data_IF_230371107458
#
_entry.id   IF_230371107458
#
_cell.length_a   1.000
_cell.length_b   1.000
_cell.length_c   1.000
_cell.angle_alpha   90.00
_cell.angle_beta   90.00
_cell.angle_gamma   90.00
#
_symmetry.space_group_name_H-M   'P 1'
#
loop_
_entity.id
_entity.type
_entity.pdbx_description
1 polymer ?
#
# COMPACT_ATOMS: atom_id res chain seq x y z
N UNK A 1 2.61 -17.05 -26.51
CA UNK A 1 3.61 -16.44 -25.63
C UNK A 1 3.23 -15.04 -25.68
N UNK A 2 3.62 -14.12 -26.35
CA UNK A 2 3.48 -12.56 -25.98
C UNK A 2 1.90 -12.51 -25.83
N UNK A 3 0.74 -12.62 -26.23
CA UNK A 3 -0.49 -12.55 -25.85
C UNK A 3 -0.93 -12.51 -24.26
N UNK A 4 -0.58 -13.57 -23.41
CA UNK A 4 -0.09 -13.85 -22.51
C UNK A 4 0.49 -12.98 -21.62
N UNK A 5 1.28 -12.47 -21.58
CA UNK A 5 2.31 -11.52 -21.00
C UNK A 5 2.01 -10.27 -21.35
N UNK A 6 1.43 -9.78 -22.24
CA UNK A 6 0.86 -8.16 -22.67
C UNK A 6 -0.75 -8.04 -21.92
N UNK A 7 -1.23 -9.49 -21.13
CA UNK A 7 -2.61 -9.46 -20.68
C UNK A 7 -2.26 -9.14 -19.51
N UNK A 8 -1.06 -9.82 -18.86
CA UNK A 8 -1.00 -10.03 -17.50
C UNK A 8 -0.46 -8.18 -17.19
N UNK A 9 0.37 -7.73 -18.05
CA UNK A 9 0.68 -6.31 -17.91
C UNK A 9 -0.14 -5.68 -17.31
N UNK A 10 -1.28 -5.27 -18.56
CA UNK A 10 -2.96 -4.64 -18.86
C UNK A 10 -3.75 -5.21 -17.21
N UNK A 11 -3.58 -6.28 -17.14
CA UNK A 11 -4.52 -6.80 -15.41
C UNK A 11 -3.19 -5.74 -14.46
N UNK A 12 -2.30 -5.89 -14.34
CA UNK A 12 -1.50 -5.23 -13.08
C UNK A 12 -1.51 -3.73 -13.36
N UNK A 13 -1.57 -2.87 -14.33
CA UNK A 13 -1.73 -1.95 -14.31
C UNK A 13 -3.54 -1.35 -13.87
N UNK A 14 -4.09 -2.05 -14.45
CA UNK A 14 -6.04 -1.94 -14.09
C UNK A 14 -5.99 -1.92 -12.36
N UNK A 15 -5.44 -3.28 -11.79
CA UNK A 15 -5.46 -3.26 -10.86
C UNK A 15 -4.77 -2.11 -9.75
N UNK A 16 -3.95 -1.75 -10.47
CA UNK A 16 -3.41 -0.59 -9.55
C UNK A 16 -3.61 0.73 -9.55
N UNK A 17 -4.25 0.96 -10.94
CA UNK A 17 -4.91 1.86 -10.65
C UNK A 17 -6.88 1.90 -10.21
N UNK A 18 -7.18 1.03 -10.01
CA UNK A 18 -8.38 0.88 -9.41
C UNK A 18 -8.63 0.99 -7.81
N UNK A 19 -7.23 0.56 -7.81
CA UNK A 19 -6.76 0.78 -6.12
C UNK A 19 -6.40 2.14 -5.98
N UNK A 20 -5.92 2.67 -6.71
CA UNK A 20 -5.49 4.12 -6.75
C UNK A 20 -6.48 4.60 -5.89
N UNK A 21 -7.98 4.63 -6.82
CA UNK A 21 -9.42 4.84 -7.02
C UNK A 21 -9.59 4.43 -6.16
N UNK A 22 -9.90 3.28 -5.68
CA UNK A 22 -10.50 3.17 -4.10
C UNK A 22 -9.65 4.06 -2.74
N UNK A 23 -8.35 4.20 -3.07
CA UNK A 23 -7.88 5.17 -1.79
C UNK A 23 -8.45 6.53 -1.72
N UNK A 24 -8.37 7.24 -3.15
CA UNK A 24 -8.91 8.42 -3.15
C UNK A 24 -10.70 8.38 -3.07
N UNK A 25 -11.23 7.33 -3.29
CA UNK A 25 -12.57 7.19 -3.03
C UNK A 25 -12.83 7.10 -1.46
N UNK A 26 -11.86 6.56 -0.26
CA UNK A 26 -11.86 6.96 0.88
C UNK A 26 -11.68 7.97 1.73
N UNK A 27 -10.41 8.70 0.77
CA UNK A 27 -10.29 9.94 0.90
C UNK A 27 -11.45 11.36 1.10
N UNK A 28 -12.15 10.72 -0.09
CA UNK A 28 -13.38 11.96 -0.48
C UNK A 28 -14.50 11.62 0.27
N UNK A 29 -14.80 10.72 1.52
CA UNK A 29 -15.71 10.38 2.50
C UNK A 29 -15.65 11.42 3.50
N UNK A 30 -16.62 11.81 4.34
CA UNK A 30 -16.93 12.94 4.78
C UNK A 30 -15.97 12.03 6.17
N UNK A 31 -15.56 13.36 7.06
CA UNK A 31 -14.73 12.59 8.36
C UNK A 31 -15.96 12.23 9.67
N UNK A 32 -17.12 12.19 9.23
CA UNK A 32 -18.16 11.79 10.21
C UNK A 32 -18.18 10.11 10.09
N UNK A 33 -18.11 9.95 8.39
CA UNK A 33 -18.23 8.66 8.01
C UNK A 33 -17.16 7.86 8.07
N UNK A 34 -16.22 8.19 7.65
CA UNK A 34 -15.29 7.59 8.41
C UNK A 34 -14.38 6.93 9.55
N UNK A 35 -14.86 8.33 10.70
CA UNK A 35 -14.66 8.14 12.10
C UNK A 35 -15.57 7.16 12.33
N UNK A 36 -16.72 7.37 11.88
CA UNK A 36 -17.61 5.70 12.32
C UNK A 36 -16.98 4.48 11.94
N UNK A 37 -16.55 4.35 11.15
CA UNK A 37 -16.05 2.77 11.01
C UNK A 37 -14.48 2.69 11.20
N UNK A 38 -14.25 3.49 11.79
CA UNK A 38 -12.53 3.54 12.57
C UNK A 38 -13.15 3.01 14.05
N UNK A 39 -14.44 4.05 14.36
CA UNK A 39 -14.91 3.39 15.39
C UNK A 39 -15.42 1.83 15.71
N UNK A 40 -16.32 2.11 14.78
CA UNK A 40 -16.81 0.67 15.18
C UNK A 40 -15.70 -0.20 14.93
N UNK A 41 -14.37 -0.25 13.99
CA UNK A 41 -13.41 -1.10 14.27
C UNK A 41 -12.69 -1.54 15.67
N UNK A 42 -12.55 -0.16 16.41
CA UNK A 42 -11.91 0.12 17.43
C UNK A 42 -12.48 -0.10 18.57
N UNK A 43 -14.39 -0.09 18.52
CA UNK A 43 -14.83 -0.97 19.77
C UNK A 43 -14.58 -2.13 19.66
N UNK A 44 -14.66 -3.05 18.37
CA UNK A 44 -15.03 -4.35 18.47
C UNK A 44 -13.40 -4.67 18.90
N UNK A 45 -12.14 -4.30 18.57
CA UNK A 45 -11.20 -4.72 19.19
C UNK A 45 -11.15 -4.11 20.45
N UNK A 46 -11.35 -3.10 21.08
CA UNK A 46 -11.07 -2.77 22.43
C UNK A 46 -12.16 -3.79 23.30
N UNK A 47 -12.89 -4.23 22.70
CA UNK A 47 -13.90 -5.27 23.57
C UNK A 47 -13.08 -6.83 23.55
N UNK A 48 -12.10 -7.02 22.50
CA UNK A 48 -11.34 -8.06 23.06
C UNK A 48 -9.76 -7.68 23.99
N UNK A 49 -8.94 -6.99 23.44
CA UNK A 49 -7.93 -6.20 24.07
C UNK A 49 -8.47 -6.17 25.55
N UNK A 50 -10.03 -5.81 25.96
CA UNK A 50 -10.29 -5.14 27.48
C UNK A 50 -10.16 -6.29 27.98
N UNK A 51 -10.02 -7.19 27.68
CA UNK A 51 -9.83 -9.07 28.74
C UNK A 51 -8.33 -9.47 28.73
N UNK A 52 -7.41 -8.67 28.29
CA UNK A 52 -6.06 -8.49 28.82
C UNK A 52 -5.26 -7.02 29.19
N UNK A 53 -6.16 -5.93 29.62
CA UNK A 53 -6.63 -4.75 29.97
C UNK A 53 -5.62 -3.65 29.17
N UNK A 54 -5.85 -3.87 28.15
CA UNK A 54 -5.20 -3.16 26.71
C UNK A 54 -6.58 -2.23 26.02
N UNK A 55 -6.01 -0.92 25.80
CA UNK A 55 -6.91 -0.28 24.66
C UNK A 55 -6.10 0.55 23.48
N UNK A 56 -6.77 0.61 22.18
CA UNK A 56 -6.39 0.93 21.12
C UNK A 56 -7.30 2.47 20.98
N UNK A 57 -6.71 3.43 20.39
CA UNK A 57 -7.58 4.33 20.10
C UNK A 57 -7.82 4.65 18.32
N UNK A 58 -8.56 4.98 18.45
CA UNK A 58 -9.68 5.06 17.05
C UNK A 58 -8.59 5.77 16.17
N UNK A 59 -7.42 7.03 16.22
CA UNK A 59 -7.01 7.42 15.77
C UNK A 59 -5.50 7.12 15.55
N UNK A 60 -5.29 5.59 15.95
CA UNK A 60 -3.91 4.72 15.78
C UNK A 60 -4.67 3.67 14.86
N UNK A 61 -6.09 3.11 15.10
CA UNK A 61 -6.58 2.28 14.01
C UNK A 61 -6.72 2.92 12.46
N UNK A 62 -7.19 4.44 12.51
CA UNK A 62 -7.34 4.80 11.29
C UNK A 62 -5.59 5.03 10.60
N UNK A 63 -4.56 5.51 11.02
CA UNK A 63 -3.69 5.12 10.79
C UNK A 63 -2.88 4.33 10.39
N UNK A 64 -2.76 3.11 11.05
CA UNK A 64 -2.45 1.73 10.85
C UNK A 64 -3.21 1.61 9.34
N UNK A 65 -4.68 1.52 8.99
CA UNK A 65 -5.93 1.65 7.82
C UNK A 65 -5.00 2.35 6.97
N UNK A 66 -4.61 3.54 7.12
CA UNK A 66 -4.37 3.78 5.81
C UNK A 66 -2.52 3.43 5.24
N UNK A 67 -1.75 3.37 6.56
CA UNK A 67 -0.80 2.63 6.67
C UNK A 67 -0.73 1.64 5.72
N UNK A 68 -1.43 0.72 6.16
CA UNK A 68 -1.95 -0.65 5.10
C UNK A 68 -2.02 -0.66 3.93
N UNK A 69 -3.32 0.58 3.72
CA UNK A 69 -3.75 0.68 2.17
C UNK A 69 -2.24 0.91 1.05
N UNK A 70 -1.46 1.89 1.64
CA UNK A 70 -0.36 2.16 0.54
C UNK A 70 0.69 0.97 1.12
N UNK A 71 0.86 0.39 1.82
CA UNK A 71 1.79 -0.88 2.08
C UNK A 71 1.20 -2.09 1.16
N UNK A 72 -0.04 -1.64 0.88
CA UNK A 72 -0.94 -2.74 -0.32
C UNK A 72 -0.26 -2.13 -1.82
N UNK A 73 -0.61 -0.44 -1.71
CA UNK A 73 -0.32 -0.16 -2.95
C UNK A 73 1.48 0.19 -3.66
N UNK A 74 2.22 -0.06 -2.30
CA UNK A 74 3.54 -0.22 -3.18
C UNK A 74 3.81 -2.05 -3.01
N UNK A 75 3.19 -2.80 -2.48
CA UNK A 75 3.60 -4.43 -3.19
C UNK A 75 2.84 -3.93 -4.73
N UNK A 76 1.60 -3.53 -4.80
CA UNK A 76 0.85 -3.50 -6.49
C UNK A 76 1.94 -2.80 -7.25
N UNK A 77 2.50 -1.53 -7.29
CA UNK A 77 3.71 -1.30 -7.52
C UNK A 77 4.18 -1.97 -8.34
N UNK A 78 4.81 -2.54 -6.80
CA UNK A 78 6.33 -3.39 -7.45
C UNK A 78 5.91 -4.77 -8.47
N UNK A 79 4.64 -5.46 -8.03
CA UNK A 79 4.07 -6.48 -8.90
C UNK A 79 4.08 -5.58 -10.32
N UNK A 80 3.80 -4.66 -10.44
CA UNK A 80 3.27 -3.70 -11.82
C UNK A 80 4.74 -3.71 -12.15
N UNK A 81 5.72 -3.15 -11.83
CA UNK A 81 7.17 -2.51 -12.25
C UNK A 81 7.64 -4.08 -12.69
N UNK A 82 7.34 -5.39 -12.13
CA UNK A 82 7.98 -6.65 -12.19
C UNK A 82 6.99 -7.12 -13.79
N UNK A 83 6.28 -6.60 -14.39
CA UNK A 83 5.33 -7.03 -14.95
C UNK A 83 6.18 -6.33 -16.46
N UNK A 84 6.90 -5.45 -16.50
CA UNK A 84 7.45 -4.79 -17.02
C UNK A 84 8.77 -5.46 -17.16
N UNK A 85 9.53 -5.33 -16.07
CA UNK A 85 11.07 -5.97 -16.23
C UNK A 85 11.29 -6.73 -15.26
N UNK A 86 12.29 -7.58 -15.78
CA UNK A 86 13.27 -8.11 -14.07
C UNK A 86 13.81 -7.22 -13.56
N UNK A 87 14.35 -6.34 -14.48
CA UNK A 87 15.77 -5.02 -13.46
C UNK A 87 15.35 -4.51 -12.79
N UNK A 88 14.27 -4.92 -11.73
CA UNK A 88 13.70 -3.68 -10.88
C UNK A 88 14.23 -2.80 -9.85
N UNK A 89 15.53 -2.92 -9.88
CA UNK A 89 16.61 -1.64 -9.14
C UNK A 89 16.84 -0.49 -10.08
N UNK A 90 17.27 -0.67 -11.40
CA UNK A 90 16.95 -0.13 -12.41
C UNK A 90 15.93 1.28 -12.60
N UNK A 91 14.40 0.75 -12.05
CA UNK A 91 13.57 1.01 -12.47
C UNK A 91 12.59 1.65 -11.31
N UNK A 92 13.57 1.63 -10.17
CA UNK A 92 12.67 1.60 -9.00
C UNK A 92 12.09 2.91 -8.79
N UNK A 93 12.71 4.10 -9.73
CA UNK A 93 12.18 5.59 -9.48
C UNK A 93 10.83 5.66 -9.95
N UNK A 94 10.09 4.74 -10.52
CA UNK A 94 8.90 4.99 -11.03
C UNK A 94 7.82 4.34 -9.99
N UNK A 95 7.80 3.29 -9.07
CA UNK A 95 6.84 3.18 -8.05
C UNK A 95 7.28 3.93 -6.50
N UNK A 96 8.68 4.36 -6.65
CA UNK A 96 8.61 5.56 -5.48
C UNK A 96 8.40 6.95 -5.91
N UNK A 97 8.36 7.29 -7.33
CA UNK A 97 7.72 8.30 -7.48
C UNK A 97 5.63 8.46 -7.47
N UNK A 98 5.36 7.43 -7.82
CA UNK A 98 3.94 7.17 -8.05
C UNK A 98 3.66 7.41 -6.04
N UNK A 99 4.86 6.58 -5.85
CA UNK A 99 4.20 6.27 -4.40
C UNK A 99 4.36 7.07 -3.59
N UNK A 100 4.48 8.29 -3.93
CA UNK A 100 4.79 9.07 -3.19
C UNK A 100 3.64 10.36 -3.51
N UNK A 101 3.62 10.11 -4.67
CA UNK A 101 2.53 10.73 -5.80
C UNK A 101 1.11 11.06 -5.06
N UNK A 102 0.78 9.40 -4.95
CA UNK A 102 -0.51 9.42 -4.48
C UNK A 102 -0.79 9.64 -2.90
N UNK A 103 -0.04 9.81 -1.53
CA UNK A 103 -0.33 10.23 -0.53
C UNK A 103 -0.78 11.57 -0.90
N UNK A 104 0.51 12.25 -1.41
CA UNK A 104 0.45 14.31 -1.93
C UNK A 104 -0.93 14.51 -2.55
N UNK A 105 -1.34 13.55 -3.44
CA UNK A 105 -3.07 13.95 -4.31
C UNK A 105 -3.91 13.75 -3.14
N UNK A 106 -3.61 12.38 -2.30
CA UNK A 106 -4.96 11.67 -1.37
C UNK A 106 -5.36 13.30 -0.28
N UNK A 107 -4.29 13.80 0.13
CA UNK A 107 -3.90 14.40 1.57
C UNK A 107 -4.30 16.11 1.11
N UNK A 108 -4.51 16.57 -0.83
CA UNK A 108 -4.79 17.31 -1.45
C UNK A 108 -6.03 17.59 -1.14
N UNK A 109 -6.69 15.90 -1.83
CA UNK A 109 -8.48 16.28 -1.77
C UNK A 109 -8.73 15.76 -0.75
N UNK A 110 -8.09 15.29 0.15
CA UNK A 110 -8.43 15.44 1.73
C UNK A 110 -8.89 16.79 2.41
N UNK A 111 -8.36 17.63 1.92
CA UNK A 111 -7.96 19.18 2.35
C UNK A 111 -9.47 20.05 1.24
N UNK A 112 -10.08 19.35 0.03
CA UNK A 112 -11.18 20.18 0.01
C UNK A 112 -12.77 19.57 0.31
N UNK A 113 -12.28 18.71 1.93
CA UNK A 113 -13.73 17.83 2.39
C UNK A 113 -14.05 19.08 3.60
N UNK A 114 -15.21 19.16 3.85
CA UNK A 114 -15.09 19.64 4.95
C UNK A 114 -15.27 18.90 6.30
N UNK A 115 -14.48 18.97 7.37
CA UNK A 115 -14.24 18.29 8.61
C UNK A 115 -13.09 17.43 8.52
N UNK A 116 -12.26 17.83 7.51
CA UNK A 116 -11.08 17.10 6.87
C UNK A 116 -9.51 18.16 7.25
N UNK A 117 -8.62 17.21 7.77
CA UNK A 117 -7.43 18.75 7.69
C UNK A 117 -6.33 17.37 7.26
N UNK A 118 -5.65 18.44 6.12
CA UNK A 118 -4.55 17.63 5.46
C UNK A 118 -2.98 17.93 6.69
N UNK A 119 -2.30 16.64 6.20
CA UNK A 119 -1.15 16.95 7.40
C UNK A 119 0.44 16.46 6.98
N UNK A 120 1.31 17.18 6.31
CA UNK A 120 2.95 16.18 5.81
C UNK A 120 2.67 14.92 6.99
N UNK A 121 2.71 15.25 7.94
CA UNK A 121 2.80 13.79 8.87
C UNK A 121 1.94 12.07 8.31
N UNK A 122 0.78 12.95 7.39
CA UNK A 122 0.23 11.82 7.02
C UNK A 122 0.16 11.40 5.64
N UNK A 123 0.82 12.23 4.83
CA UNK A 123 1.52 11.94 3.91
C UNK A 123 3.18 10.95 4.22
N UNK A 124 3.77 11.79 5.09
CA UNK A 124 5.05 10.08 5.58
C UNK A 124 4.78 9.04 6.01
N UNK A 125 3.77 9.42 7.16
CA UNK A 125 3.12 8.11 7.25
C UNK A 125 2.55 6.90 6.00
N UNK A 126 2.12 7.33 5.41
CA UNK A 126 1.29 6.76 4.08
C UNK A 126 2.46 6.90 3.09
N UNK A 127 3.39 7.35 2.63
CA UNK A 127 4.56 6.67 2.07
C UNK A 127 5.42 5.85 2.89
N UNK A 128 5.72 5.96 3.89
CA UNK A 128 6.18 4.95 4.76
C UNK A 128 5.49 3.32 4.57
N UNK A 129 4.21 3.66 4.45
CA UNK A 129 3.90 2.66 4.45
C UNK A 129 4.19 1.75 2.93
N UNK A 130 3.78 2.65 1.65
CA UNK A 130 4.66 2.58 -0.01
C UNK A 130 5.84 1.70 0.03
N UNK A 131 6.92 2.54 1.43
CA UNK A 131 7.99 1.99 1.60
C UNK A 131 8.16 0.48 1.58
N UNK A 132 7.11 0.16 2.74
CA UNK A 132 7.37 -0.88 3.57
C UNK A 132 7.02 -2.04 2.42
N UNK A 133 5.98 -1.76 1.87
CA UNK A 133 5.39 -3.09 0.52
C UNK A 133 6.61 -2.86 -0.50
N UNK A 134 7.27 -2.32 -0.55
CA UNK A 134 8.45 -1.88 -1.62
C UNK A 134 9.52 -2.72 -1.15
N UNK A 135 9.65 -2.67 -0.18
CA UNK A 135 10.88 -3.72 0.74
C UNK A 135 10.40 -5.00 0.79
N UNK A 136 9.19 -5.44 1.12
CA UNK A 136 8.53 -6.46 1.27
C UNK A 136 9.03 -7.16 -0.46
N UNK A 137 8.01 -6.89 -1.26
CA UNK A 137 8.27 -7.34 -2.25
C UNK A 137 10.22 -7.45 -3.01
N UNK A 138 10.50 -6.58 -2.99
CA UNK A 138 12.30 -6.62 -3.02
C UNK A 138 12.89 -8.05 -2.59
N UNK A 139 12.53 -8.02 -0.99
CA UNK A 139 13.25 -8.74 -0.11
C UNK A 139 12.72 -10.47 -1.01
N UNK A 140 11.15 -10.23 -0.99
CA UNK A 140 10.54 -11.86 -2.06
C UNK A 140 11.49 -11.91 -2.72
N UNK A 141 11.87 -11.19 -3.88
CA UNK A 141 12.10 -11.57 -5.14
C UNK A 141 13.38 -11.36 -4.60
N UNK A 142 14.64 -11.44 -3.94
CA UNK A 142 15.83 -11.56 -3.66
C UNK A 142 15.79 -12.94 -3.50
N UNK A 143 15.15 -13.51 -2.33
CA UNK A 143 15.04 -14.39 -1.63
C UNK A 143 14.62 -15.92 -2.84
N UNK A 144 13.81 -15.35 -3.47
CA UNK A 144 13.65 -16.59 -4.62
C UNK A 144 14.41 -16.81 -5.52
N UNK A 145 14.84 -15.88 -6.33
CA UNK A 145 16.04 -15.87 -7.29
C UNK A 145 17.68 -16.20 -6.53
N UNK A 146 17.81 -15.93 -5.54
CA UNK A 146 19.03 -16.63 -4.64
C UNK A 146 19.03 -18.28 -4.80
N UNK A 147 17.77 -18.81 -4.03
CA UNK A 147 17.38 -20.02 -3.75
C UNK A 147 17.14 -20.81 -5.36
N UNK A 148 17.19 -20.15 -6.27
CA UNK A 148 16.75 -21.01 -7.80
C UNK A 148 18.29 -20.79 -8.89
N UNK A 149 19.01 -20.27 -7.88
CA UNK A 149 20.47 -20.03 -8.24
C UNK A 149 21.23 -21.05 -7.40
N UNK A 150 20.90 -21.73 -6.17
CA UNK A 150 21.48 -22.47 -5.46
C UNK A 150 21.45 -24.16 -6.57
N UNK A 151 20.24 -23.55 -6.45
CA UNK A 151 19.40 -25.51 -6.93
C UNK A 151 19.96 -25.47 -8.09
N UNK A 152 20.54 -24.50 -9.07
CA UNK A 152 21.10 -24.97 -10.15
C UNK A 152 23.23 -25.42 -10.02
N UNK A 153 23.58 -24.98 -8.89
CA UNK A 153 24.82 -24.86 -8.56
C UNK A 153 25.33 -26.08 -8.21
N UNK A 154 24.23 -27.33 -7.92
CA UNK A 154 24.23 -28.31 -7.49
C UNK A 154 24.12 -29.36 -8.87
N UNK A 155 25.60 -29.99 -8.59
CA UNK A 155 25.53 -30.70 -10.13
C UNK A 155 25.84 -32.42 -9.94
N UNK A 156 24.82 -33.25 -9.35
CA UNK A 156 24.80 -34.34 -9.49
C UNK A 156 24.93 -34.90 -10.73
#
# INVERSE_FOLDING_TARGET
MKWFYQHRKFLMILLTFFFILFIFSNSLQNGTDSGNRSGFVTELLNQFLSLFHLSITEHFIRKAAHFSEYLILGILLMLTLRSFTTKLGRFLTVPLFVGLLVPVCDESLQLLIPGRSGMVSDVLIDFSGVLSGILLCWLFVLFFTKTTSRRKASPF
#
